data_IF_904791955467
#
_entry.id   IF_904791955467
#
_cell.length_a   1.000
_cell.length_b   1.000
_cell.length_c   1.000
_cell.angle_alpha   90.00
_cell.angle_beta   90.00
_cell.angle_gamma   90.00
#
_symmetry.space_group_name_H-M   'P 1'
#
loop_
_entity.id
_entity.type
_entity.pdbx_description
1 polymer ?
#
# COMPACT_ATOMS: atom_id res chain seq x y z
N UNK A 1 -3.78 -7.85 4.67
CA UNK A 1 -3.69 -8.31 5.80
C UNK A 1 -5.23 -9.20 6.51
N UNK A 2 -6.06 -8.42 6.73
CA UNK A 2 -7.53 -9.18 7.36
C UNK A 2 -7.72 -10.61 6.48
N UNK A 3 -7.62 -10.15 5.39
CA UNK A 3 -8.14 -11.41 4.00
C UNK A 3 -7.00 -12.56 4.08
N UNK A 4 -6.10 -12.02 4.56
CA UNK A 4 -4.59 -13.35 4.47
C UNK A 4 -4.97 -14.04 5.69
N UNK A 5 -5.29 -13.34 7.11
CA UNK A 5 -5.76 -14.26 8.22
C UNK A 5 -6.76 -15.10 8.20
N UNK A 6 -7.78 -14.73 7.39
CA UNK A 6 -9.05 -15.24 7.29
C UNK A 6 -8.43 -16.52 5.90
N UNK A 7 -8.43 -16.10 5.27
CA UNK A 7 -8.75 -17.25 3.68
C UNK A 7 -7.51 -17.20 3.23
N UNK A 8 -6.76 -16.59 3.35
CA UNK A 8 -5.12 -15.97 2.42
C UNK A 8 -3.87 -17.55 3.19
N UNK A 9 -4.20 -17.76 4.07
CA UNK A 9 -3.11 -18.53 4.77
C UNK A 9 -3.24 -20.21 4.31
N UNK A 10 -4.39 -20.95 3.81
CA UNK A 10 -5.14 -21.89 3.89
C UNK A 10 -3.94 -22.04 2.02
N UNK A 11 -4.45 -21.09 1.34
CA UNK A 11 -4.27 -21.00 -0.03
C UNK A 11 -2.51 -21.21 -0.80
N UNK A 12 -1.90 -20.32 0.71
CA UNK A 12 -0.30 -20.23 0.94
C UNK A 12 0.06 -21.61 1.01
N UNK A 13 -0.60 -22.32 1.98
CA UNK A 13 0.17 -23.44 2.79
C UNK A 13 -0.10 -24.77 1.54
N UNK A 14 -1.41 -24.24 0.81
CA UNK A 14 -1.34 -25.69 -0.34
C UNK A 14 -0.74 -24.91 -1.77
N UNK A 15 0.24 -23.50 -1.94
CA UNK A 15 0.97 -23.43 -3.24
C UNK A 15 2.42 -24.02 -2.58
N UNK A 16 2.89 -23.78 -1.38
CA UNK A 16 4.41 -24.47 -1.00
C UNK A 16 4.03 -26.30 -0.98
N UNK A 17 2.86 -26.80 -0.41
CA UNK A 17 2.49 -28.22 -1.00
C UNK A 17 3.02 -28.76 -2.10
N UNK A 18 2.17 -27.92 -2.84
CA UNK A 18 2.14 -28.55 -3.86
C UNK A 18 3.51 -27.55 -4.72
N UNK A 19 4.45 -26.83 -4.35
CA UNK A 19 5.84 -25.97 -5.27
C UNK A 19 4.87 -25.49 -6.27
N UNK A 20 4.50 -24.76 -6.39
CA UNK A 20 3.64 -24.04 -7.29
C UNK A 20 4.98 -23.09 -7.65
N UNK A 21 4.85 -22.15 -8.86
CA UNK A 21 5.39 -21.50 -9.31
C UNK A 21 4.55 -19.75 -8.68
N UNK A 22 4.51 -19.08 -7.78
CA UNK A 22 3.67 -17.91 -7.90
C UNK A 22 4.28 -16.78 -6.71
N UNK A 23 3.87 -15.52 -7.37
CA UNK A 23 4.55 -14.28 -5.97
C UNK A 23 3.25 -13.86 -5.43
N UNK A 24 3.15 -14.22 -4.57
CA UNK A 24 1.70 -13.84 -3.54
C UNK A 24 2.02 -11.91 -3.39
N UNK A 25 1.13 -10.96 -2.93
CA UNK A 25 1.52 -10.26 -2.73
C UNK A 25 0.64 -9.76 -1.70
N UNK A 26 1.12 -9.32 -0.08
CA UNK A 26 -0.23 -9.45 0.91
C UNK A 26 -0.14 -8.30 1.13
N UNK A 27 -1.52 -7.14 1.10
CA UNK A 27 -1.29 -5.49 1.52
C UNK A 27 -1.44 -5.93 3.29
N UNK A 28 -0.96 -5.35 4.00
CA UNK A 28 -1.11 -5.12 4.95
C UNK A 28 -0.98 -3.20 5.61
N UNK A 29 -2.38 -3.01 5.40
CA UNK A 29 -2.71 -1.68 5.75
C UNK A 29 -3.17 -1.39 7.43
N UNK A 30 -2.54 -2.26 8.29
CA UNK A 30 -2.95 -1.82 9.43
C UNK A 30 -4.56 -2.20 9.99
N UNK A 31 -5.46 -2.46 8.82
CA UNK A 31 -6.75 -2.57 9.86
C UNK A 31 -7.79 -3.31 8.69
N UNK A 32 -8.67 -4.34 8.99
CA UNK A 32 -9.71 -3.95 7.84
C UNK A 32 -10.61 -3.12 7.01
N UNK A 33 -10.31 -2.31 6.42
CA UNK A 33 -10.57 -1.39 6.01
C UNK A 33 -12.01 -0.96 5.58
N UNK A 34 -12.31 -2.00 4.51
CA UNK A 34 -14.00 -2.11 3.80
C UNK A 34 -14.70 -2.24 4.06
N UNK A 35 -15.16 -3.21 5.41
CA UNK A 35 -16.21 -3.00 6.29
C UNK A 35 -16.39 -2.14 7.66
N UNK A 36 -15.28 -1.40 7.62
CA UNK A 36 -15.27 0.07 8.57
C UNK A 36 -14.20 0.11 9.75
N UNK A 37 -13.24 -0.53 9.34
CA UNK A 37 -11.86 -0.27 9.91
C UNK A 37 -12.08 -1.61 11.53
N UNK A 38 -12.49 -2.78 10.95
CA UNK A 38 -11.84 -3.12 12.37
C UNK A 38 -10.86 -4.36 12.85
N UNK A 39 -10.37 -4.25 13.75
CA UNK A 39 -9.33 -4.81 14.13
C UNK A 39 -9.29 -6.26 13.14
N UNK A 40 -8.47 -6.96 13.45
CA UNK A 40 -7.96 -8.16 12.90
C UNK A 40 -6.55 -8.91 13.11
N UNK A 41 -6.28 -10.33 13.35
CA UNK A 41 -5.46 -10.86 13.74
C UNK A 41 -3.82 -9.71 13.74
N UNK A 42 -3.45 -9.26 12.79
CA UNK A 42 -2.48 -8.39 12.55
C UNK A 42 -2.21 -7.18 13.31
N UNK A 43 -3.30 -6.92 13.84
CA UNK A 43 -3.05 -5.77 14.64
C UNK A 43 -3.30 -5.78 16.98
N UNK A 44 -2.37 -4.84 17.28
CA UNK A 44 -2.50 -4.99 18.88
C UNK A 44 -3.71 -4.67 19.42
N UNK A 45 -4.85 -4.28 18.74
CA UNK A 45 -6.38 -4.19 19.46
C UNK A 45 -7.11 -5.21 18.96
N UNK A 46 -7.94 -5.70 20.28
CA UNK A 46 -9.00 -6.62 19.82
C UNK A 46 -10.64 -6.03 19.72
N UNK A 47 -11.57 -6.96 19.07
CA UNK A 47 -12.48 -6.10 18.76
C UNK A 47 -13.63 -5.84 20.76
N UNK A 48 -12.90 -5.83 21.32
CA UNK A 48 -13.38 -5.11 22.89
C UNK A 48 -12.43 -3.89 22.95
N UNK A 49 -11.57 -3.34 22.35
CA UNK A 49 -10.45 -2.60 22.69
C UNK A 49 -9.36 -2.66 23.73
N UNK A 50 -9.08 -3.80 23.96
CA UNK A 50 -8.09 -4.38 24.98
C UNK A 50 -7.11 -4.98 24.17
N UNK A 51 -5.86 -4.72 24.90
CA UNK A 51 -4.49 -5.27 23.97
C UNK A 51 -4.32 -6.82 23.85
N UNK A 52 -4.48 -7.30 22.58
CA UNK A 52 -4.01 -8.91 22.45
C UNK A 52 -2.86 -9.34 21.90
N UNK A 53 -2.68 -10.70 21.77
CA UNK A 53 -1.50 -11.07 21.07
C UNK A 53 -1.90 -10.87 19.48
N UNK A 54 -1.04 -9.83 18.65
CA UNK A 54 -0.62 -9.91 17.09
C UNK A 54 -0.24 -11.06 16.90
N UNK A 55 -0.28 -11.33 15.60
CA UNK A 55 0.28 -12.38 14.24
C UNK A 55 0.58 -11.66 13.56
N UNK A 56 2.23 -11.34 13.77
CA UNK A 56 3.19 -11.30 12.26
C UNK A 56 3.12 -11.77 11.22
N UNK A 57 3.04 -11.35 10.35
CA UNK A 57 2.51 -11.63 8.70
C UNK A 57 3.48 -12.64 8.45
N UNK A 58 4.77 -11.80 8.07
CA UNK A 58 6.17 -12.72 7.90
C UNK A 58 6.50 -14.05 8.48
N UNK A 59 6.36 -13.68 10.37
CA UNK A 59 6.48 -14.95 10.94
C UNK A 59 5.40 -16.14 10.82
N UNK A 60 4.13 -15.86 9.85
CA UNK A 60 3.44 -16.35 9.63
C UNK A 60 3.80 -17.50 8.45
N UNK A 61 4.25 -16.34 7.43
CA UNK A 61 4.05 -16.68 5.78
C UNK A 61 5.34 -17.48 6.64
N UNK A 62 6.96 -17.77 7.00
CA UNK A 62 7.61 -18.59 6.93
C UNK A 62 6.88 -19.75 7.70
N UNK A 63 6.54 -19.69 8.74
CA UNK A 63 6.08 -20.67 9.44
C UNK A 63 5.67 -21.70 8.74
N UNK A 64 4.48 -21.13 7.48
CA UNK A 64 4.31 -22.20 6.45
C UNK A 64 5.24 -22.84 5.50
N UNK A 65 6.56 -22.09 5.23
CA UNK A 65 7.64 -22.86 5.03
C UNK A 65 7.70 -21.84 3.43
N UNK A 66 7.64 -20.74 3.42
CA UNK A 66 7.90 -19.77 2.76
C UNK A 66 9.02 -19.11 2.86
N UNK A 67 10.41 -19.52 2.09
CA UNK A 67 11.62 -18.80 1.97
C UNK A 67 12.09 -17.49 1.47
N UNK A 68 11.32 -16.87 0.13
CA UNK A 68 11.53 -15.86 0.09
C UNK A 68 10.55 -14.88 0.22
N UNK A 69 10.80 -14.44 1.09
CA UNK A 69 9.96 -13.28 1.67
C UNK A 69 10.70 -11.61 1.88
N UNK A 70 9.83 -10.69 0.95
CA UNK A 70 10.57 -9.31 1.18
C UNK A 70 9.17 -8.31 1.71
N UNK A 71 9.79 -7.55 2.67
CA UNK A 71 8.62 -6.42 3.26
C UNK A 71 9.06 -5.04 2.09
N UNK A 72 8.23 -4.47 1.59
CA UNK A 72 8.02 -3.23 0.87
C UNK A 72 7.51 -1.87 2.36
N UNK A 73 7.37 -0.82 1.51
CA UNK A 73 6.59 0.47 1.61
C UNK A 73 6.05 0.67 0.39
N UNK A 74 5.06 0.62 0.20
CA UNK A 74 4.23 1.02 -1.24
C UNK A 74 4.62 2.60 -1.73
N UNK A 75 4.90 3.27 -0.56
CA UNK A 75 4.76 4.30 -1.04
C UNK A 75 6.02 5.18 -1.06
N UNK A 76 7.17 4.13 -0.82
CA UNK A 76 8.33 4.25 -1.68
C UNK A 76 8.57 3.69 -2.95
N UNK A 77 7.77 4.31 -3.73
CA UNK A 77 7.70 3.36 -5.09
C UNK A 77 8.98 2.88 -6.34
N UNK A 78 9.65 3.74 -6.25
CA UNK A 78 11.10 3.14 -6.54
C UNK A 78 11.44 1.75 -5.88
N UNK A 79 11.62 1.69 -4.54
CA UNK A 79 12.28 0.30 -3.70
C UNK A 79 11.34 -0.79 -4.09
N UNK A 80 10.08 0.22 -4.05
CA UNK A 80 8.94 -1.42 -4.43
C UNK A 80 8.96 -1.95 -5.55
N UNK A 81 8.65 -1.21 -6.50
CA UNK A 81 9.23 -1.96 -8.19
C UNK A 81 10.62 -2.65 -8.45
N UNK A 82 11.55 -1.93 -7.58
CA UNK A 82 12.86 -2.54 -7.69
C UNK A 82 12.56 -4.45 -7.00
N UNK A 83 12.12 -4.48 -6.05
CA UNK A 83 11.74 -5.43 -5.32
C UNK A 83 10.74 -6.28 -6.01
N UNK A 84 9.97 -5.85 -6.58
CA UNK A 84 8.42 -6.46 -7.44
C UNK A 84 9.59 -7.40 -8.33
N UNK A 85 10.48 -6.59 -9.30
CA UNK A 85 11.34 -7.22 -10.19
C UNK A 85 12.40 -8.25 -9.99
N UNK A 86 12.59 -7.79 -8.84
CA UNK A 86 14.09 -8.87 -8.23
C UNK A 86 13.22 -10.06 -8.20
N UNK A 87 11.94 -10.03 -7.16
CA UNK A 87 11.04 -11.31 -6.69
C UNK A 87 10.63 -11.67 -8.14
N UNK A 88 9.99 -10.95 -9.29
CA UNK A 88 9.37 -11.79 -10.18
C UNK A 88 10.55 -12.69 -10.79
N UNK A 89 12.35 -12.31 -10.73
CA UNK A 89 13.01 -12.99 -11.40
C UNK A 89 13.41 -14.41 -10.49
N UNK A 90 12.57 -14.84 -9.94
CA UNK A 90 13.13 -16.05 -8.54
C UNK A 90 11.63 -16.66 -9.30
N UNK A 91 11.78 -18.14 -8.73
CA UNK A 91 11.37 -19.12 -9.23
C UNK A 91 10.69 -19.59 -8.07
N UNK A 92 9.57 -20.28 -7.36
CA UNK A 92 8.82 -21.17 -6.44
C UNK A 92 7.82 -20.09 -5.96
N UNK A 93 7.50 -20.28 -4.36
CA UNK A 93 6.41 -19.96 -3.87
C UNK A 93 7.39 -18.61 -3.39
N UNK A 94 6.91 -16.94 -3.43
CA UNK A 94 7.79 -15.96 -2.95
C UNK A 94 6.24 -15.20 -2.45
N UNK A 95 6.59 -14.45 -1.00
CA UNK A 95 5.47 -13.38 -0.92
C UNK A 95 6.89 -12.36 -0.84
N UNK A 96 6.11 -11.09 -1.33
CA UNK A 96 5.81 -9.69 -0.75
C UNK A 96 4.95 -9.06 0.44
N UNK A 97 5.39 -8.46 1.21
CA UNK A 97 4.63 -8.19 2.51
C UNK A 97 4.72 -6.49 2.09
N UNK A 98 3.43 -5.94 1.96
CA UNK A 98 3.41 -4.37 1.05
C UNK A 98 2.44 -3.69 2.41
N UNK A 99 3.64 -2.86 3.46
CA UNK A 99 3.29 -2.62 4.74
C UNK A 99 2.96 -1.03 4.89
N UNK A 100 1.77 -0.67 4.46
CA UNK A 100 1.29 0.94 4.45
C UNK A 100 0.04 1.27 5.13
N UNK A 101 -0.10 2.30 6.15
CA UNK A 101 -1.31 1.93 7.05
C UNK A 101 -2.43 2.80 6.22
N UNK A 102 -3.49 2.10 6.10
CA UNK A 102 -4.68 2.84 5.30
C UNK A 102 -4.88 4.30 5.99
N UNK A 103 -4.41 4.87 5.65
CA UNK A 103 -4.70 6.51 5.22
C UNK A 103 -6.25 7.05 5.65
N UNK A 104 -7.06 6.38 5.08
CA UNK A 104 -8.20 6.77 6.47
C UNK A 104 -8.85 6.38 7.34
N UNK A 105 -8.10 5.38 8.06
CA UNK A 105 -8.01 5.23 9.44
C UNK A 105 -6.82 6.00 10.11
N UNK A 106 -6.07 6.08 9.58
CA UNK A 106 -4.41 7.17 10.35
C UNK A 106 -5.01 8.57 10.38
N UNK A 107 -5.66 9.04 9.59
CA UNK A 107 -6.18 10.26 9.98
C UNK A 107 -7.37 10.70 10.93
N UNK A 108 -8.23 9.27 11.12
CA UNK A 108 -9.02 9.55 12.14
C UNK A 108 -8.60 9.11 13.33
N UNK A 109 -7.46 8.48 13.37
CA UNK A 109 -7.07 7.61 14.48
C UNK A 109 -5.37 8.81 15.66
N UNK A 110 -4.74 8.90 14.56
CA UNK A 110 -3.88 9.46 14.84
C UNK A 110 -3.72 10.84 14.95
N UNK A 111 -4.56 11.79 14.74
CA UNK A 111 -5.26 13.08 15.08
C UNK A 111 -3.22 13.97 14.70
N UNK A 112 -2.64 13.28 13.49
CA UNK A 112 -1.30 13.64 13.08
C UNK A 112 -1.72 15.03 12.22
N UNK A 113 -0.71 16.25 13.22
CA UNK A 113 -0.57 17.31 12.45
C UNK A 113 -1.24 16.80 10.50
N UNK A 114 -1.61 17.88 9.71
CA UNK A 114 -1.90 17.22 8.47
C UNK A 114 -0.84 17.55 7.67
N UNK A 115 -0.86 16.52 6.99
CA UNK A 115 0.25 15.56 6.19
C UNK A 115 0.68 17.14 5.02
N UNK A 116 1.77 16.81 4.89
CA UNK A 116 2.04 17.97 3.92
C UNK A 116 1.56 17.71 2.74
N UNK A 117 0.84 18.79 2.20
CA UNK A 117 0.19 18.27 0.50
C UNK A 117 1.39 18.72 -0.28
N UNK A 118 1.29 17.79 -1.13
CA UNK A 118 1.97 18.15 -2.34
C UNK A 118 1.05 19.68 -3.21
N UNK A 119 2.76 20.23 -3.54
CA UNK A 119 1.93 21.47 -4.43
C UNK A 119 2.29 21.39 -5.87
N UNK A 120 2.00 21.76 -6.76
CA UNK A 120 2.12 22.34 -8.31
C UNK A 120 2.93 23.27 -8.65
N UNK A 121 4.49 23.20 -8.48
CA UNK A 121 4.99 23.81 -8.53
C UNK A 121 5.60 24.54 -10.27
N UNK A 122 4.91 23.75 -11.10
CA UNK A 122 4.76 24.29 -12.88
C UNK A 122 3.82 24.08 -13.50
N UNK A 123 3.18 24.43 -13.88
CA UNK A 123 2.08 24.14 -14.99
C UNK A 123 2.95 24.00 -16.41
N UNK A 124 1.74 23.68 -16.95
CA UNK A 124 2.00 22.79 -18.61
C UNK A 124 1.59 21.59 -19.16
N UNK A 125 2.72 21.16 -19.77
CA UNK A 125 3.16 19.69 -20.04
C UNK A 125 2.80 18.58 -19.10
N UNK A 126 4.17 19.38 -18.34
CA UNK A 126 4.91 18.45 -17.14
C UNK A 126 3.77 18.11 -16.28
N UNK A 127 2.84 18.84 -15.90
CA UNK A 127 1.77 18.54 -15.14
C UNK A 127 0.81 17.73 -15.22
N UNK A 128 0.95 17.91 -16.95
CA UNK A 128 -0.51 17.08 -17.13
C UNK A 128 -0.13 15.49 -17.31
N UNK A 129 1.01 15.68 -17.60
CA UNK A 129 1.89 14.50 -17.11
C UNK A 129 1.39 13.87 -16.18
N UNK A 130 2.12 14.40 -14.93
CA UNK A 130 2.27 13.74 -13.59
C UNK A 130 0.33 13.49 -13.01
N UNK A 131 -0.48 14.14 -13.97
CA UNK A 131 -2.07 13.71 -14.03
C UNK A 131 -2.29 12.80 -14.68
N UNK A 132 -1.63 12.36 -15.93
CA UNK A 132 -1.80 10.97 -16.56
C UNK A 132 -1.48 9.91 -16.04
N UNK A 133 0.08 10.12 -15.37
CA UNK A 133 0.87 8.91 -14.67
C UNK A 133 -0.12 8.37 -13.62
N UNK A 134 -0.46 9.07 -12.90
CA UNK A 134 -0.48 8.91 -11.27
C UNK A 134 -2.04 8.33 -11.19
N UNK A 135 -2.77 9.26 -11.70
CA UNK A 135 -4.47 9.00 -11.75
C UNK A 135 -4.66 9.04 -10.40
N UNK A 136 -4.13 10.29 -9.85
CA UNK A 136 -4.00 10.88 -8.02
C UNK A 136 -5.52 11.39 -8.16
N UNK A 137 -6.17 10.91 -7.12
CA UNK A 137 -7.32 11.85 -6.58
C UNK A 137 -7.74 13.28 -6.20
N UNK A 138 -6.76 13.58 -5.58
CA UNK A 138 -5.99 15.19 -5.30
C UNK A 138 -5.63 15.62 -6.48
N UNK A 139 -5.47 15.45 -7.73
CA UNK A 139 -5.28 16.29 -8.84
C UNK A 139 -6.77 16.63 -9.09
N UNK A 140 -6.56 18.17 -9.77
CA UNK A 140 -7.56 18.30 -10.52
C UNK A 140 -7.07 18.78 -11.70
N UNK A 141 -7.91 18.72 -13.07
CA UNK A 141 -7.64 19.45 -14.15
C UNK A 141 -8.68 20.93 -14.33
N UNK A 142 -8.20 22.07 -14.65
CA UNK A 142 -9.17 23.75 -14.66
C UNK A 142 -8.18 24.01 -16.00
N UNK A 143 -8.90 25.34 -15.99
CA UNK A 143 -7.94 26.32 -17.40
C UNK A 143 -9.08 25.71 -18.88
N UNK A 144 -8.11 26.22 -19.23
CA UNK A 144 -9.02 26.07 -21.37
C UNK A 144 -8.18 24.84 -21.78
N UNK A 145 -8.72 24.43 -23.49
CA UNK A 145 -7.94 23.54 -23.42
C UNK A 145 -6.63 24.05 -24.34
N UNK A 146 -6.13 25.24 -24.65
CA UNK A 146 -5.37 25.97 -24.57
C UNK A 146 -4.52 26.29 -23.36
N UNK A 147 -4.55 26.33 -22.53
CA UNK A 147 -4.19 26.99 -21.27
C UNK A 147 -4.66 26.06 -19.79
N UNK A 148 -4.22 24.71 -20.04
CA UNK A 148 -4.86 23.94 -18.99
C UNK A 148 -4.09 23.84 -17.82
N UNK A 149 -4.77 24.03 -17.07
CA UNK A 149 -4.25 24.08 -15.12
C UNK A 149 -3.99 22.92 -14.64
N UNK A 150 -3.37 23.01 -13.22
CA UNK A 150 -2.99 21.35 -12.40
C UNK A 150 -3.06 21.94 -11.08
N UNK A 151 -4.21 21.76 -10.19
CA UNK A 151 -4.39 22.15 -8.95
C UNK A 151 -4.06 20.42 -8.19
N UNK A 152 -4.05 20.56 -6.70
CA UNK A 152 -4.02 19.86 -5.73
C UNK A 152 -4.79 20.26 -5.13
N UNK A 153 -6.68 19.31 -5.02
CA UNK A 153 -6.97 19.33 -3.79
C UNK A 153 -6.82 18.84 -2.46
N UNK A 154 -6.11 19.57 -1.48
CA UNK A 154 -5.60 19.52 -0.35
C UNK A 154 -6.67 18.43 0.51
N UNK A 155 -7.96 18.88 0.50
CA UNK A 155 -8.88 17.45 1.32
C UNK A 155 -8.69 16.18 0.69
N UNK A 156 -8.39 15.83 -0.37
CA UNK A 156 -8.07 14.52 -0.96
C UNK A 156 -6.70 14.12 -0.96
N UNK A 157 -5.52 15.06 -0.41
CA UNK A 157 -4.25 14.65 -0.44
C UNK A 157 -4.00 13.67 0.51
N UNK A 158 -3.87 12.95 0.57
CA UNK A 158 -2.89 12.26 1.60
C UNK A 158 -1.41 12.52 2.41
N UNK A 159 -0.76 12.97 1.51
CA UNK A 159 0.45 13.16 2.11
C UNK A 159 1.19 11.86 1.65
N UNK A 160 1.21 11.34 0.86
CA UNK A 160 2.12 10.01 0.61
C UNK A 160 3.24 10.28 -0.86
N UNK A 161 3.29 11.65 -0.47
CA UNK A 161 4.44 11.96 -1.56
C UNK A 161 4.95 11.37 -2.80
N UNK A 162 4.27 10.22 -3.53
CA UNK A 162 4.06 9.46 -4.62
C UNK A 162 4.36 10.64 -5.46
N UNK A 163 3.50 11.27 -6.00
CA UNK A 163 3.79 12.13 -7.12
C UNK A 163 5.21 13.23 -7.02
N UNK A 164 6.10 12.68 -5.44
CA UNK A 164 7.32 13.70 -5.95
C UNK A 164 8.57 12.92 -6.62
N UNK A 165 7.86 11.25 -6.47
CA UNK A 165 8.92 10.28 -7.40
C UNK A 165 8.95 10.07 -8.77
N UNK A 166 7.97 10.00 -9.33
CA UNK A 166 6.77 10.56 -10.83
C UNK A 166 7.30 11.61 -11.58
N UNK A 167 7.40 12.78 -10.69
CA UNK A 167 7.89 13.23 -11.70
C UNK A 167 9.44 13.97 -11.81
N UNK A 168 10.13 14.56 -12.84
CA UNK A 168 11.33 14.96 -12.76
C UNK A 168 12.03 15.79 -11.77
#
# INVERSE_FOLDING_TARGET
DSTFFHSGMTGLANAVFNKHDVLLVILDNGTTAMTGHQPNPGVCTSVLGEGCNHLDIESVVRGIGVTDVAKVKPFNMRGTLKTIEEMKARSGVRVIIAEEPCMLFARRTLKQNRPQVAEVATQGEEALKCLAELACPAFRRGGTAEAPVVSVDESQCSGCMVCLQVTP
#
